data_IF_473412591530
#
_entry.id   IF_473412591530
#
_cell.length_a   1.000
_cell.length_b   1.000
_cell.length_c   1.000
_cell.angle_alpha   90.00
_cell.angle_beta   90.00
_cell.angle_gamma   90.00
#
_symmetry.space_group_name_H-M   'P 1'
#
loop_
_entity.id
_entity.type
_entity.pdbx_description
1 polymer ?
2 water ?
#
# COMPACT_ATOMS: atom_id res chain seq x y z
N UNK A 3 -4.58 -10.18 -5.30
CA UNK A 3 -5.15 -8.86 -5.69
C UNK A 3 -6.66 -8.84 -5.41
N UNK A 4 -7.06 -7.95 -4.50
CA UNK A 4 -8.47 -7.73 -4.18
C UNK A 4 -8.90 -6.43 -4.81
N UNK A 5 -10.21 -6.27 -4.96
CA UNK A 5 -10.77 -5.17 -5.73
C UNK A 5 -10.64 -3.82 -5.04
N UNK A 6 -10.75 -3.77 -3.71
CA UNK A 6 -10.63 -2.49 -3.01
C UNK A 6 -9.94 -2.59 -1.67
N UNK A 7 -9.61 -1.44 -1.09
CA UNK A 7 -8.92 -1.38 0.19
C UNK A 7 -9.74 -2.04 1.30
N UNK A 8 -11.06 -1.97 1.17
CA UNK A 8 -11.97 -2.49 2.19
C UNK A 8 -12.01 -4.01 2.23
N UNK A 9 -11.45 -4.65 1.21
CA UNK A 9 -11.37 -6.10 1.16
C UNK A 9 -10.13 -6.64 1.87
N UNK A 10 -9.19 -5.76 2.18
CA UNK A 10 -7.94 -6.15 2.81
C UNK A 10 -8.03 -5.91 4.31
N UNK A 11 -7.53 -6.83 5.11
CA UNK A 11 -7.16 -6.49 6.47
C UNK A 11 -5.79 -5.81 6.43
N UNK A 12 -5.39 -5.22 7.54
CA UNK A 12 -4.08 -4.60 7.61
C UNK A 12 -2.98 -5.61 7.34
N UNK A 13 -3.10 -6.83 7.87
CA UNK A 13 -2.08 -7.86 7.64
C UNK A 13 -2.07 -8.36 6.19
N UNK A 14 -3.24 -8.47 5.56
CA UNK A 14 -3.30 -8.87 4.16
C UNK A 14 -2.65 -7.78 3.29
N UNK A 15 -2.79 -6.53 3.71
CA UNK A 15 -2.15 -5.43 3.02
C UNK A 15 -0.63 -5.41 3.19
N UNK A 16 -0.11 -5.74 4.37
CA UNK A 16 1.35 -5.80 4.47
C UNK A 16 1.93 -7.01 3.71
N UNK A 17 1.12 -8.03 3.48
CA UNK A 17 1.55 -9.12 2.61
C UNK A 17 1.63 -8.65 1.17
N UNK A 18 0.70 -7.82 0.74
CA UNK A 18 0.82 -7.20 -0.58
C UNK A 18 2.10 -6.37 -0.65
N UNK A 19 2.38 -5.59 0.39
CA UNK A 19 3.60 -4.79 0.45
C UNK A 19 4.86 -5.66 0.40
N UNK A 20 4.81 -6.84 1.02
CA UNK A 20 5.96 -7.75 0.99
C UNK A 20 6.12 -8.35 -0.39
N UNK A 21 5.03 -8.49 -1.13
CA UNK A 21 5.11 -9.04 -2.48
C UNK A 21 5.77 -7.99 -3.36
N UNK A 22 5.44 -6.73 -3.12
CA UNK A 22 6.10 -5.64 -3.82
C UNK A 22 7.58 -5.57 -3.48
N UNK A 23 7.94 -5.77 -2.21
CA UNK A 23 9.35 -5.80 -1.83
C UNK A 23 10.12 -6.90 -2.54
N UNK A 24 9.50 -8.07 -2.68
CA UNK A 24 10.13 -9.20 -3.38
C UNK A 24 10.31 -8.92 -4.87
N UNK A 25 9.30 -8.34 -5.50
CA UNK A 25 9.40 -8.04 -6.90
C UNK A 25 10.30 -6.86 -7.19
N UNK A 26 10.75 -6.16 -6.15
CA UNK A 26 11.76 -5.11 -6.34
C UNK A 26 13.13 -5.67 -6.66
N UNK A 27 13.36 -6.95 -6.38
CA UNK A 27 14.62 -7.57 -6.79
C UNK A 27 14.42 -8.64 -7.86
N UNK A 28 13.22 -8.70 -8.42
CA UNK A 28 12.96 -9.66 -9.48
C UNK A 28 13.85 -9.34 -10.66
N UNK A 29 14.08 -10.35 -11.51
CA UNK A 29 14.90 -10.21 -12.70
C UNK A 29 14.32 -9.12 -13.58
N UNK A 30 13.03 -9.22 -13.86
CA UNK A 30 12.35 -8.25 -14.70
C UNK A 30 11.33 -7.46 -13.88
N UNK A 31 10.58 -6.62 -14.58
CA UNK A 31 9.72 -5.60 -13.98
C UNK A 31 8.25 -5.98 -14.08
N UNK A 32 7.96 -7.08 -14.78
CA UNK A 32 6.61 -7.30 -15.28
C UNK A 32 5.57 -7.41 -14.17
N UNK A 33 5.86 -8.23 -13.16
CA UNK A 33 4.95 -8.40 -12.05
C UNK A 33 4.98 -7.17 -11.16
N UNK A 34 6.16 -6.60 -10.93
CA UNK A 34 6.27 -5.38 -10.11
C UNK A 34 5.36 -4.24 -10.59
N UNK A 35 5.31 -4.00 -11.90
CA UNK A 35 4.47 -2.97 -12.46
C UNK A 35 2.97 -3.16 -12.20
N UNK A 36 2.46 -4.39 -12.33
CA UNK A 36 1.05 -4.62 -12.02
C UNK A 36 0.78 -4.48 -10.52
N UNK A 37 1.72 -4.89 -9.68
CA UNK A 37 1.58 -4.75 -8.24
C UNK A 37 1.55 -3.28 -7.84
N UNK A 38 2.42 -2.49 -8.47
CA UNK A 38 2.50 -1.05 -8.24
C UNK A 38 1.30 -0.28 -8.80
N UNK A 39 0.80 -0.70 -9.97
CA UNK A 39 -0.45 -0.16 -10.52
C UNK A 39 -1.59 -0.41 -9.54
N UNK A 40 -1.70 -1.65 -9.08
CA UNK A 40 -2.76 -2.06 -8.18
C UNK A 40 -2.70 -1.27 -6.87
N UNK A 41 -1.51 -1.14 -6.32
CA UNK A 41 -1.30 -0.37 -5.09
C UNK A 41 -1.82 1.04 -5.26
N UNK A 42 -1.52 1.66 -6.39
CA UNK A 42 -1.94 3.03 -6.62
C UNK A 42 -3.47 3.11 -6.78
N UNK A 43 -4.04 2.14 -7.49
CA UNK A 43 -5.48 2.07 -7.72
C UNK A 43 -6.29 1.97 -6.41
N UNK A 44 -5.98 0.98 -5.58
CA UNK A 44 -6.80 0.71 -4.40
C UNK A 44 -6.58 1.68 -3.23
N UNK A 45 -5.38 2.25 -3.11
CA UNK A 45 -5.13 3.12 -1.97
C UNK A 45 -5.68 4.50 -2.27
N UNK A 46 -5.57 4.92 -3.52
CA UNK A 46 -5.99 6.25 -3.93
C UNK A 46 -5.33 7.37 -3.11
N UNK A 47 -4.15 7.11 -2.57
CA UNK A 47 -3.44 8.14 -1.83
C UNK A 47 -2.69 9.06 -2.81
N UNK A 48 -2.71 10.39 -2.57
CA UNK A 48 -2.06 11.35 -3.47
C UNK A 48 -0.58 11.08 -3.78
N UNK A 49 0.16 10.51 -2.83
CA UNK A 49 1.58 10.20 -2.99
C UNK A 49 1.87 8.98 -3.87
N UNK A 50 0.86 8.17 -4.15
CA UNK A 50 1.04 7.00 -4.99
C UNK A 50 2.15 6.11 -4.46
N UNK A 51 3.10 5.75 -5.32
CA UNK A 51 4.20 4.87 -4.93
C UNK A 51 5.31 5.54 -4.13
N UNK A 52 5.29 6.86 -3.99
CA UNK A 52 6.22 7.54 -3.08
C UNK A 52 6.06 7.03 -1.66
N UNK A 53 4.89 6.49 -1.33
CA UNK A 53 4.67 5.92 -0.01
C UNK A 53 5.68 4.83 0.25
N UNK A 54 6.05 4.12 -0.81
CA UNK A 54 7.00 3.04 -0.69
C UNK A 54 8.44 3.51 -0.86
N UNK A 55 8.71 4.29 -1.90
CA UNK A 55 10.09 4.68 -2.21
C UNK A 55 10.53 5.97 -1.52
N UNK A 56 9.58 6.85 -1.22
CA UNK A 56 9.92 8.14 -0.63
C UNK A 56 9.08 8.45 0.59
N UNK A 57 9.20 7.61 1.64
CA UNK A 57 8.43 7.84 2.87
C UNK A 57 8.73 9.18 3.52
N UNK A 58 7.73 9.73 4.19
CA UNK A 58 7.91 10.89 5.06
C UNK A 58 8.96 10.57 6.11
N UNK A 59 9.78 11.57 6.41
CA UNK A 59 10.76 11.49 7.48
C UNK A 59 10.08 11.38 8.84
N UNK A 60 8.88 11.95 8.95
CA UNK A 60 8.15 11.94 10.21
C UNK A 60 7.52 10.59 10.50
N UNK A 61 7.71 9.65 9.58
CA UNK A 61 6.88 8.47 9.56
C UNK A 61 7.80 7.25 9.50
N UNK A 62 7.34 6.13 10.05
CA UNK A 62 8.12 4.90 10.12
C UNK A 62 8.19 4.24 8.73
N UNK A 63 9.41 4.03 8.24
CA UNK A 63 9.61 3.45 6.91
C UNK A 63 9.49 1.94 6.99
N UNK A 64 8.26 1.46 7.15
CA UNK A 64 8.02 0.03 7.27
C UNK A 64 6.66 -0.27 6.67
N UNK A 65 6.35 -1.54 6.44
CA UNK A 65 5.04 -1.82 5.84
C UNK A 65 3.87 -1.34 6.73
N UNK A 66 4.04 -1.43 8.05
CA UNK A 66 3.02 -0.97 8.97
C UNK A 66 2.99 0.55 9.11
N UNK A 67 4.12 1.21 8.84
CA UNK A 67 4.14 2.65 8.63
C UNK A 67 3.29 3.11 7.44
N UNK A 68 3.34 2.36 6.34
CA UNK A 68 2.56 2.71 5.16
C UNK A 68 1.06 2.46 5.44
N UNK A 69 0.74 1.33 6.06
CA UNK A 69 -0.61 1.03 6.49
C UNK A 69 -1.20 2.15 7.36
N UNK A 70 -0.41 2.67 8.29
CA UNK A 70 -0.86 3.76 9.14
C UNK A 70 -1.21 5.01 8.35
N UNK A 71 -0.31 5.43 7.47
CA UNK A 71 -0.54 6.59 6.64
C UNK A 71 -1.81 6.46 5.77
N UNK A 72 -2.02 5.30 5.17
CA UNK A 72 -3.19 5.13 4.33
C UNK A 72 -4.45 5.20 5.19
N UNK A 73 -4.46 4.49 6.31
CA UNK A 73 -5.58 4.48 7.23
C UNK A 73 -5.95 5.91 7.68
N UNK A 74 -4.95 6.71 8.01
CA UNK A 74 -5.20 8.07 8.45
C UNK A 74 -5.67 9.02 7.34
N UNK A 75 -5.14 8.87 6.13
CA UNK A 75 -5.56 9.73 5.03
C UNK A 75 -7.01 9.42 4.64
N UNK A 76 -7.35 8.14 4.60
CA UNK A 76 -8.70 7.72 4.21
C UNK A 76 -9.74 8.13 5.26
N UNK A 77 -9.35 8.09 6.52
CA UNK A 77 -10.21 8.53 7.62
C UNK A 77 -10.45 10.04 7.60
N UNK A 78 -9.41 10.81 7.28
CA UNK A 78 -9.55 12.26 7.20
C UNK A 78 -10.41 12.66 6.01
N UNK A 79 -10.52 11.80 5.00
CA UNK A 79 -11.23 12.15 3.79
C UNK A 79 -12.58 11.49 3.71
N UNK A 80 -12.95 10.80 4.78
CA UNK A 80 -14.26 10.17 4.87
C UNK A 80 -14.47 8.99 3.94
N UNK A 81 -13.42 8.22 3.71
CA UNK A 81 -13.52 7.11 2.80
C UNK A 81 -13.42 5.86 3.64
N UNK A 82 -14.02 4.75 3.18
CA UNK A 82 -13.87 3.45 3.84
C UNK A 82 -12.40 3.00 3.95
N UNK A 83 -12.05 2.45 5.11
CA UNK A 83 -10.69 1.99 5.33
C UNK A 83 -10.57 0.48 5.20
N UNK A 84 -9.66 -0.11 5.96
CA UNK A 84 -9.41 -1.54 5.89
C UNK A 84 -10.50 -2.37 6.56
N UNK A 85 -10.65 -3.61 6.13
CA UNK A 85 -11.48 -4.58 6.80
C UNK A 85 -10.87 -4.92 8.17
N UNK A 86 -11.68 -5.08 9.21
CA UNK A 86 -11.13 -5.45 10.51
C UNK A 86 -10.90 -6.95 10.54
N UNK A 87 -9.82 -7.37 11.18
CA UNK A 87 -9.51 -8.79 11.23
C UNK A 87 -8.03 -9.09 11.44
#
# INVERSE_FOLDING_TARGET
>A
MELKNSISDYTEAEFVQLLKEIEKENVAATDDVLDVLLEHFVKITEHPDGTDLIYYPSDNRDDSPEGIVKEIKEWRAANGKPGFKQGKPGFKQG
#
